data_IF_100654893709
#
_entry.id   IF_100654893709
#
_cell.length_a   1.000
_cell.length_b   1.000
_cell.length_c   1.000
_cell.angle_alpha   90.00
_cell.angle_beta   90.00
_cell.angle_gamma   90.00
#
_symmetry.space_group_name_H-M   'P 1'
#
loop_
_entity.id
_entity.type
_entity.pdbx_description
1 polymer ?
#
# COMPACT_ATOMS: atom_id res chain seq x y z
N UNK A 1 4.73 -13.51 9.11
CA UNK A 1 4.99 -14.42 8.48
C UNK A 1 6.61 -14.76 8.99
N UNK A 2 7.24 -13.98 8.64
CA UNK A 2 8.81 -13.73 8.80
C UNK A 2 9.15 -14.28 10.41
N UNK A 3 8.73 -13.05 11.59
CA UNK A 3 8.85 -13.42 12.10
C UNK A 3 8.24 -14.45 13.43
N UNK A 4 7.40 -15.06 12.44
CA UNK A 4 6.84 -16.28 13.36
C UNK A 4 8.11 -18.07 12.62
N UNK A 5 8.20 -18.01 11.55
CA UNK A 5 9.47 -18.79 10.82
C UNK A 5 11.28 -18.32 12.05
N UNK A 6 11.44 -17.22 12.88
CA UNK A 6 11.93 -16.75 13.28
C UNK A 6 11.71 -17.44 14.81
N UNK A 7 10.61 -17.06 15.62
CA UNK A 7 10.48 -17.71 16.64
C UNK A 7 10.52 -19.03 16.29
N UNK A 8 9.83 -19.62 15.64
CA UNK A 8 10.52 -21.34 15.60
C UNK A 8 11.24 -21.88 15.00
N UNK A 9 12.66 -21.20 14.83
CA UNK A 9 13.44 -21.53 14.11
C UNK A 9 13.79 -21.85 12.91
N UNK A 10 12.93 -21.61 11.98
CA UNK A 10 12.94 -21.69 10.51
C UNK A 10 13.14 -20.74 9.84
N UNK A 11 13.69 -19.46 10.24
CA UNK A 11 13.72 -18.49 9.59
C UNK A 11 15.16 -18.53 8.19
N UNK A 12 15.53 -20.04 8.63
CA UNK A 12 16.62 -20.31 7.57
C UNK A 12 16.40 -20.57 6.07
N UNK A 13 14.96 -20.87 6.28
CA UNK A 13 14.33 -21.29 4.99
C UNK A 13 13.76 -20.17 3.87
N UNK A 14 14.08 -18.63 4.68
CA UNK A 14 14.13 -18.06 3.60
C UNK A 14 15.04 -16.87 4.02
N UNK A 15 16.54 -17.65 3.11
CA UNK A 15 17.32 -16.50 3.24
C UNK A 15 17.53 -16.55 1.85
N UNK A 16 18.76 -14.91 1.92
CA UNK A 16 18.35 -14.63 0.79
C UNK A 16 19.42 -15.32 -0.42
N UNK A 17 18.51 -15.87 -1.42
CA UNK A 17 18.64 -16.76 -2.74
C UNK A 17 18.54 -16.62 -3.68
N UNK A 18 17.41 -15.78 -3.33
CA UNK A 18 16.51 -15.16 -5.18
C UNK A 18 15.08 -16.04 -5.56
N UNK A 19 14.80 -17.61 -4.51
CA UNK A 19 14.38 -18.16 -4.61
C UNK A 19 12.87 -17.95 -3.89
N UNK A 20 12.33 -17.14 -4.71
CA UNK A 20 10.92 -16.28 -4.16
C UNK A 20 9.73 -16.67 -5.16
N UNK A 21 8.78 -15.90 -5.20
CA UNK A 21 7.81 -16.10 -6.28
C UNK A 21 7.47 -15.11 -7.59
N UNK A 22 8.77 -13.92 -6.84
CA UNK A 22 8.91 -13.30 -8.09
C UNK A 22 10.39 -13.66 -8.76
N UNK A 23 10.42 -14.19 -10.17
CA UNK A 23 11.16 -13.92 -10.73
C UNK A 23 12.27 -12.74 -10.67
N UNK A 24 13.99 -13.83 -10.77
CA UNK A 24 15.09 -12.77 -10.48
C UNK A 24 15.42 -11.89 -11.45
N UNK A 25 14.91 -11.94 -12.65
CA UNK A 25 14.84 -10.84 -13.61
C UNK A 25 13.83 -9.40 -13.10
N UNK A 26 12.86 -9.87 -12.47
CA UNK A 26 11.78 -9.21 -12.46
C UNK A 26 12.03 -7.96 -11.27
N UNK A 27 12.64 -6.85 -12.23
CA UNK A 27 12.47 -5.78 -11.17
C UNK A 27 10.97 -5.01 -10.87
N UNK A 28 10.93 -4.66 -9.58
CA UNK A 28 9.68 -3.32 -9.67
C UNK A 28 10.67 -2.46 -9.01
N UNK A 29 10.17 -1.10 -10.45
CA UNK A 29 11.09 -0.23 -9.90
C UNK A 29 12.55 -0.39 -9.56
N UNK A 30 13.24 -0.38 -8.60
CA UNK A 30 14.61 -0.74 -8.65
C UNK A 30 14.97 -1.90 -7.73
N UNK A 31 13.90 -2.21 -7.04
CA UNK A 31 13.80 -3.48 -5.86
C UNK A 31 14.30 -4.48 -6.69
N UNK A 32 15.55 -5.14 -6.07
CA UNK A 32 16.28 -6.38 -6.14
C UNK A 32 15.92 -7.46 -5.33
N UNK A 33 15.90 -8.70 -5.66
CA UNK A 33 15.74 -9.93 -4.98
C UNK A 33 16.13 -11.04 -4.49
N UNK A 34 17.72 -10.72 -4.91
CA UNK A 34 18.83 -11.53 -4.98
C UNK A 34 20.25 -10.65 -4.50
N UNK A 35 20.91 -11.14 -3.00
CA UNK A 35 22.35 -10.83 -2.70
C UNK A 35 22.05 -9.09 -2.54
N UNK A 36 20.19 -8.83 -1.57
CA UNK A 36 20.42 -8.26 -1.38
C UNK A 36 20.67 -7.59 0.82
N UNK A 37 20.77 -8.70 1.08
CA UNK A 37 21.34 -8.84 2.18
C UNK A 37 20.26 -9.19 3.28
N UNK A 38 19.01 -9.08 2.79
CA UNK A 38 17.54 -9.39 3.43
C UNK A 38 17.17 -11.21 2.96
N UNK A 39 16.40 -11.45 4.11
CA UNK A 39 15.78 -12.67 3.68
C UNK A 39 14.75 -12.58 2.79
N UNK A 40 14.48 -13.16 1.87
CA UNK A 40 13.67 -13.08 0.02
C UNK A 40 11.96 -12.63 0.80
N UNK A 41 11.65 -12.96 1.82
CA UNK A 41 10.70 -12.78 2.20
C UNK A 41 9.98 -11.92 2.57
N UNK A 42 11.42 -10.85 2.66
CA UNK A 42 10.98 -9.94 3.01
C UNK A 42 11.64 -8.73 1.79
N UNK A 43 12.44 -9.25 1.00
CA UNK A 43 11.75 -8.22 -0.14
C UNK A 43 11.14 -8.36 -0.79
N UNK A 44 10.52 -9.55 -0.86
CA UNK A 44 9.19 -9.67 -1.31
C UNK A 44 7.52 -8.39 -0.72
N UNK A 45 7.94 -8.81 0.56
CA UNK A 45 7.12 -7.49 1.01
C UNK A 45 7.69 -5.96 0.95
N UNK A 46 8.59 -6.26 0.49
CA UNK A 46 9.23 -4.72 -0.04
C UNK A 46 8.49 -4.20 -0.80
N UNK A 47 7.92 -4.78 -1.90
CA UNK A 47 7.64 -4.36 -3.15
C UNK A 47 6.05 -3.77 -2.87
N UNK A 48 5.70 -4.54 -1.90
CA UNK A 48 4.30 -4.28 -1.45
C UNK A 48 4.26 -2.63 -0.60
N UNK A 49 5.22 -2.41 0.07
CA UNK A 49 5.57 -1.42 0.69
C UNK A 49 5.77 -0.61 0.24
N UNK A 50 6.22 -0.28 -1.09
CA UNK A 50 6.82 0.42 -1.73
C UNK A 50 6.01 1.08 -2.63
N UNK A 51 5.05 0.29 -3.04
CA UNK A 51 3.98 0.17 -3.51
C UNK A 51 2.79 1.50 -2.92
N UNK A 52 2.89 1.04 -1.42
CA UNK A 52 2.24 1.65 -0.53
C UNK A 52 2.42 2.76 -0.45
N UNK A 53 3.68 3.37 -0.35
CA UNK A 53 4.50 4.39 -0.09
C UNK A 53 4.16 5.65 -1.51
N UNK A 54 4.26 5.17 -2.69
CA UNK A 54 3.65 5.43 -3.72
C UNK A 54 1.86 5.77 -4.09
N UNK A 55 1.25 5.35 -3.15
CA UNK A 55 0.14 5.01 -3.11
C UNK A 55 -0.32 6.75 -1.89
N UNK A 56 0.76 6.96 -0.93
CA UNK A 56 0.90 8.29 -0.14
C UNK A 56 0.23 9.39 -1.56
N UNK A 57 -0.31 10.55 -0.56
CA UNK A 57 -1.09 12.25 -1.09
C UNK A 57 -0.08 12.52 -1.51
N UNK A 58 0.05 13.48 -2.33
CA UNK A 58 1.75 14.29 -2.50
C UNK A 58 1.24 15.87 -1.89
N UNK A 59 1.56 16.82 -1.50
CA UNK A 59 1.56 18.23 -1.17
C UNK A 59 1.23 18.91 -2.56
N UNK A 60 1.37 18.10 -3.77
CA UNK A 60 1.56 18.70 -4.76
C UNK A 60 0.26 18.19 -5.42
N UNK A 61 -0.40 17.11 -4.93
CA UNK A 61 -1.82 16.36 -5.43
C UNK A 61 -2.70 17.84 -5.64
N UNK A 62 -3.40 17.96 -6.72
CA UNK A 62 -4.32 19.07 -7.25
C UNK A 62 -5.58 18.73 -6.33
N UNK A 63 -6.24 17.54 -6.06
CA UNK A 63 -7.20 17.55 -5.70
C UNK A 63 -7.17 17.13 -3.75
N UNK A 64 -6.43 16.33 -3.66
CA UNK A 64 -6.32 16.23 -2.06
C UNK A 64 -4.91 16.42 -1.67
N UNK A 65 -3.98 17.20 -2.32
CA UNK A 65 -2.85 17.43 -1.07
C UNK A 65 -3.07 18.90 -0.43
N UNK A 66 -3.91 19.43 -0.76
CA UNK A 66 -3.81 21.05 0.83
C UNK A 66 -4.91 20.07 1.97
N UNK A 67 -5.43 18.84 1.67
CA UNK A 67 -6.02 18.26 2.82
C UNK A 67 -5.68 16.70 3.43
N UNK A 68 -5.08 16.28 2.49
CA UNK A 68 -5.00 14.79 2.54
C UNK A 68 -3.79 14.48 2.57
N UNK A 69 -2.57 15.34 2.31
CA UNK A 69 -1.15 15.37 1.81
C UNK A 69 -0.90 13.76 3.23
N UNK A 70 -0.29 13.24 2.95
CA UNK A 70 0.16 12.00 4.05
C UNK A 70 -0.62 10.63 3.65
N UNK A 71 -2.33 11.14 3.51
CA UNK A 71 -3.06 10.11 3.88
C UNK A 71 -2.30 9.23 2.51
N UNK A 72 -2.97 7.63 2.75
CA UNK A 72 -3.00 6.95 1.40
C UNK A 72 -4.40 6.47 0.45
N UNK A 73 -4.20 6.74 -0.39
CA UNK A 73 -5.27 6.33 -1.18
C UNK A 73 -6.02 4.73 -1.01
N UNK A 74 -6.93 4.76 -1.37
CA UNK A 74 -7.47 3.60 -1.19
C UNK A 74 -7.40 2.06 -1.35
N UNK A 75 -7.52 2.64 -2.96
CA UNK A 75 -7.54 1.24 -3.93
C UNK A 75 -6.93 1.81 -5.58
N UNK A 76 -6.27 1.29 -6.26
CA UNK A 76 -5.74 1.16 -7.40
C UNK A 76 -6.52 0.03 -8.39
N UNK A 77 -7.68 0.11 -9.30
CA UNK A 77 -8.29 -0.53 -10.03
C UNK A 77 -8.66 -0.80 -11.49
N UNK A 78 -9.06 -1.34 -12.15
CA UNK A 78 -9.28 -1.05 -13.67
C UNK A 78 -10.85 -0.44 -13.43
N UNK A 79 -10.78 0.07 -15.08
CA UNK A 79 -12.29 0.69 -15.21
C UNK A 79 -13.25 -0.42 -15.00
N UNK A 80 -13.14 -1.13 -15.51
CA UNK A 80 -14.06 -2.47 -15.56
C UNK A 80 -13.26 -3.59 -14.83
N UNK A 81 -14.37 -4.74 -14.62
CA UNK A 81 -13.57 -6.43 -14.03
C UNK A 81 -13.14 -6.63 -15.03
N UNK A 82 -12.34 -7.22 -15.14
CA UNK A 82 -11.40 -8.31 -15.90
C UNK A 82 -10.97 -9.15 -15.66
N UNK A 83 -11.05 -10.30 -16.52
CA UNK A 83 -10.97 -11.82 -16.08
C UNK A 83 -9.55 -12.14 -15.97
N UNK A 84 -9.85 -13.14 -14.98
CA UNK A 84 -8.43 -13.55 -14.23
C UNK A 84 -7.22 -13.51 -14.92
N UNK A 85 -7.77 -14.24 -16.05
CA UNK A 85 -6.13 -14.18 -17.06
C UNK A 85 -5.46 -12.95 -17.81
N UNK A 86 -6.17 -11.79 -17.56
CA UNK A 86 -5.70 -10.50 -18.38
C UNK A 86 -4.43 -10.06 -17.15
N UNK A 87 -3.32 -9.96 -18.03
CA UNK A 87 -1.86 -9.51 -17.64
C UNK A 87 -2.70 -7.88 -17.54
N UNK A 88 -1.52 -7.49 -16.20
CA UNK A 88 -2.06 -5.93 -16.10
C UNK A 88 -1.46 -5.08 -17.25
N UNK A 89 -0.27 -5.38 -18.15
CA UNK A 89 -0.19 -4.71 -19.37
C UNK A 89 -0.73 -5.17 -20.70
N UNK A 90 -1.95 -5.93 -20.46
CA UNK A 90 -2.64 -6.21 -21.79
C UNK A 90 -4.16 -5.70 -21.39
N UNK A 91 -4.54 -5.03 -19.98
CA UNK A 91 -5.56 -4.33 -19.97
C UNK A 91 -5.97 -3.84 -20.72
N UNK A 92 -6.97 -3.66 -21.65
CA UNK A 92 -7.71 -2.55 -22.49
C UNK A 92 -9.03 -2.96 -22.02
N UNK A 93 -9.87 -1.60 -22.14
CA UNK A 93 -11.11 -1.15 -22.25
C UNK A 93 -11.49 -0.19 -23.33
N UNK A 94 -12.63 0.06 -23.13
CA UNK A 94 -13.10 1.47 -24.17
C UNK A 94 -12.56 2.50 -23.50
N UNK A 95 -11.52 2.84 -22.21
CA UNK A 95 -11.19 3.92 -22.01
C UNK A 95 -9.62 3.34 -21.84
N UNK A 96 -9.39 2.29 -22.94
CA UNK A 96 -7.95 2.33 -22.98
C UNK A 96 -7.08 1.14 -21.80
N UNK A 97 -5.80 1.58 -21.20
CA UNK A 97 -4.94 1.09 -20.50
C UNK A 97 -5.66 1.91 -19.18
N UNK A 98 -6.46 2.68 -18.55
CA UNK A 98 -7.01 3.76 -17.81
C UNK A 98 -7.48 2.93 -16.39
N UNK A 99 -6.34 3.00 -15.70
CA UNK A 99 -6.23 2.67 -14.06
C UNK A 99 -6.86 4.08 -13.25
N UNK A 100 -8.38 3.29 -12.25
CA UNK A 100 -8.99 4.51 -11.49
C UNK A 100 -8.18 4.68 -10.35
N UNK A 101 -7.71 5.35 -9.68
CA UNK A 101 -7.29 5.63 -8.25
C UNK A 101 -8.51 6.30 -7.32
N UNK A 102 -8.76 5.25 -6.57
CA UNK A 102 -9.90 5.47 -5.63
C UNK A 102 -9.28 6.79 -3.81
N UNK A 103 -10.27 7.72 -3.96
CA UNK A 103 -10.00 8.69 -2.83
C UNK A 103 -9.19 8.12 -1.85
N UNK A 104 -8.53 9.17 -1.03
CA UNK A 104 -7.39 8.52 0.10
C UNK A 104 -8.90 8.09 1.20
N UNK A 105 -8.47 7.51 2.07
CA UNK A 105 -8.86 6.41 3.14
C UNK A 105 -8.28 6.71 4.60
N UNK A 106 -9.48 6.82 5.36
CA UNK A 106 -8.62 6.56 6.77
C UNK A 106 -8.23 4.71 7.34
N UNK A 107 -9.01 4.06 6.36
CA UNK A 107 -8.76 2.91 6.21
C UNK A 107 -7.36 2.07 5.82
N UNK A 108 -6.81 2.43 4.54
CA UNK A 108 -6.06 2.33 3.83
C UNK A 108 -4.69 3.16 4.16
N UNK A 109 -4.72 4.23 5.38
CA UNK A 109 -4.07 4.92 5.67
C UNK A 109 -3.61 4.04 7.13
N UNK A 110 -4.48 3.87 8.00
CA UNK A 110 -4.17 3.14 8.67
C UNK A 110 -3.17 1.86 8.87
N UNK A 111 -4.12 1.18 7.61
CA UNK A 111 -3.26 -0.24 7.14
C UNK A 111 -1.82 -0.12 6.68
N UNK A 112 -1.59 1.18 5.93
CA UNK A 112 0.19 1.65 5.81
C UNK A 112 0.72 1.44 7.12
N UNK A 113 0.06 2.42 7.65
CA UNK A 113 0.95 2.58 9.20
C UNK A 113 1.19 1.63 10.01
N UNK A 114 0.72 0.58 10.09
CA UNK A 114 1.03 -0.37 10.59
C UNK A 114 1.44 -1.59 10.19
N UNK A 115 1.32 -1.72 8.80
CA UNK A 115 2.81 -2.13 7.83
C UNK A 115 3.59 -1.46 7.55
N UNK A 116 4.18 -0.20 8.10
CA UNK A 116 5.11 0.40 7.69
C UNK A 116 6.22 0.50 8.90
N UNK A 117 5.24 0.49 10.24
CA UNK A 117 5.76 0.10 11.75
C UNK A 117 6.46 -1.23 11.83
N UNK A 118 5.79 -2.03 11.66
CA UNK A 118 6.07 -3.31 11.30
C UNK A 118 7.02 -3.57 10.85
N UNK A 119 7.52 -3.17 9.33
CA UNK A 119 8.64 -2.91 8.41
C UNK A 119 9.53 -2.72 9.15
N UNK A 120 9.65 -1.63 9.59
CA UNK A 120 10.60 -0.29 10.20
C UNK A 120 11.67 -1.73 11.39
N UNK A 121 10.90 -2.19 11.90
CA UNK A 121 11.26 -3.02 13.44
C UNK A 121 11.89 -4.10 12.35
N UNK A 122 10.85 -3.95 11.37
CA UNK A 122 11.42 -5.86 10.97
C UNK A 122 13.31 -5.91 9.56
N UNK A 123 13.24 -4.78 9.23
CA UNK A 123 14.07 -4.40 8.50
C UNK A 123 15.68 -3.95 9.24
N UNK A 124 15.47 -3.20 10.17
CA UNK A 124 16.31 -2.68 11.23
C UNK A 124 17.83 -3.51 10.99
N UNK A 125 18.15 -4.46 10.93
CA UNK A 125 19.41 -5.18 11.24
C UNK A 125 19.55 -5.94 9.20
N UNK A 126 18.45 -5.90 8.55
CA UNK A 126 18.91 -5.97 7.45
C UNK A 126 19.48 -4.48 6.08
N UNK A 127 18.59 -3.90 6.52
CA UNK A 127 18.11 -2.47 5.74
C UNK A 127 18.21 -1.21 6.65
N UNK A 128 18.75 -0.54 7.23
CA UNK A 128 18.51 0.39 8.33
C UNK A 128 17.47 1.53 7.44
N UNK A 129 18.52 1.98 5.94
CA UNK A 129 17.78 3.18 5.39
C UNK A 129 16.74 2.58 4.92
N UNK A 130 16.19 1.38 4.89
CA UNK A 130 14.59 1.35 4.51
C UNK A 130 13.71 1.31 5.61
N UNK A 131 14.54 0.68 6.85
CA UNK A 131 13.35 0.78 7.91
C UNK A 131 13.38 2.06 8.05
N UNK A 132 14.20 2.86 8.06
CA UNK A 132 14.36 4.59 8.36
C UNK A 132 13.14 5.14 7.46
N UNK A 133 13.19 4.72 6.44
CA UNK A 133 11.89 5.20 5.03
C UNK A 133 10.62 4.82 5.61
N UNK A 134 10.56 3.66 6.23
CA UNK A 134 9.32 2.96 6.89
C UNK A 134 9.20 3.34 8.10
N UNK A 135 9.55 3.91 8.65
CA UNK A 135 9.27 4.91 10.11
C UNK A 135 8.80 5.93 9.62
N UNK A 136 9.90 6.32 9.15
CA UNK A 136 9.22 8.10 8.22
C UNK A 136 7.79 8.02 7.78
N UNK A 137 7.87 6.96 6.92
CA UNK A 137 6.46 7.24 6.14
C UNK A 137 4.98 7.14 7.06
N UNK A 138 5.26 5.73 8.08
CA UNK A 138 4.09 5.48 9.39
C UNK A 138 3.85 6.53 10.19
N UNK A 139 5.12 7.85 10.52
CA UNK A 139 5.31 9.07 11.64
C UNK A 139 4.33 9.92 10.53
N UNK A 140 4.73 10.75 9.46
CA UNK A 140 4.18 11.40 8.54
C UNK A 140 2.51 10.93 8.30
N UNK A 141 2.37 9.75 8.14
CA UNK A 141 0.55 9.40 7.84
C UNK A 141 -0.24 9.40 9.31
N UNK A 142 0.97 9.21 10.30
CA UNK A 142 0.07 9.14 11.51
C UNK A 142 -0.11 10.62 11.92
N UNK A 143 0.91 11.01 11.96
CA UNK A 143 0.38 12.86 12.19
C UNK A 143 -0.41 13.27 11.04
N UNK A 144 -0.79 12.77 10.20
CA UNK A 144 -1.95 13.09 9.12
C UNK A 144 -3.31 13.17 9.68
N UNK A 145 -3.19 11.64 9.78
CA UNK A 145 -4.48 11.51 10.45
C UNK A 145 -5.28 11.65 11.77
N UNK A 146 -4.22 12.07 12.60
CA UNK A 146 -4.57 12.71 13.76
C UNK A 146 -4.73 14.43 13.69
N UNK A 147 -4.26 15.20 12.93
CA UNK A 147 -5.22 15.91 12.14
C UNK A 147 -6.56 16.11 12.17
N UNK A 148 -7.78 14.65 11.97
CA UNK A 148 -9.15 14.77 11.67
C UNK A 148 -9.58 13.76 12.82
N UNK A 149 -9.16 13.54 14.39
CA UNK A 149 -9.50 12.65 14.90
C UNK A 149 -11.26 12.58 14.99
N UNK A 150 -11.88 13.27 14.80
CA UNK A 150 -13.38 13.46 14.75
C UNK A 150 -14.04 12.60 14.22
N UNK A 151 -13.05 11.83 13.08
CA UNK A 151 -13.47 11.06 11.91
C UNK A 151 -13.44 10.42 11.91
N UNK A 152 -12.52 9.74 12.64
CA UNK A 152 -11.72 8.24 12.59
C UNK A 152 -13.03 7.15 12.47
N UNK A 153 -14.27 7.07 13.02
CA UNK A 153 -14.92 6.29 13.10
C UNK A 153 -15.45 5.92 12.12
N UNK A 154 -15.80 6.53 10.44
CA UNK A 154 -16.54 6.69 9.34
C UNK A 154 -15.22 7.45 8.55
N UNK A 155 -15.10 6.38 7.96
CA UNK A 155 -14.36 6.77 6.79
C UNK A 155 -14.69 7.58 5.70
N UNK A 156 -14.66 9.47 5.78
CA UNK A 156 -15.21 10.00 5.11
C UNK A 156 -15.33 9.98 3.58
N UNK A 157 -14.48 9.03 3.12
CA UNK A 157 -14.26 8.91 1.79
C UNK A 157 -15.70 8.11 0.81
N UNK A 158 -16.44 7.42 1.72
CA UNK A 158 -17.64 7.16 1.83
C UNK A 158 -18.94 8.11 2.05
N UNK A 159 -18.58 9.38 2.18
CA UNK A 159 -20.08 9.94 2.44
C UNK A 159 -20.18 10.81 1.24
N UNK A 160 -21.45 10.33 0.75
CA UNK A 160 -22.22 10.88 -0.22
C UNK A 160 -22.56 11.82 0.03
N UNK A 161 -21.95 12.82 0.95
CA UNK A 161 -22.62 14.27 1.40
C UNK A 161 -20.75 15.32 0.48
N UNK A 162 -19.56 14.71 1.16
CA UNK A 162 -19.04 15.29 0.49
C UNK A 162 -18.09 15.08 -1.08
N UNK A 163 -18.61 15.76 -2.64
CA UNK A 163 -18.54 15.57 -3.58
C UNK A 163 -16.93 15.41 -4.03
N UNK A 164 -16.07 15.31 -3.14
CA UNK A 164 -15.21 15.41 -3.32
C UNK A 164 -14.89 13.74 -3.06
N UNK A 165 -15.39 13.21 -2.09
CA UNK A 165 -15.35 11.48 -1.77
C UNK A 165 -16.51 11.27 -3.00
N UNK A 166 -16.37 10.83 -4.75
CA UNK A 166 -17.60 10.07 -4.96
C UNK A 166 -17.59 8.81 -3.97
N UNK A 167 -19.26 8.60 -3.65
CA UNK A 167 -19.51 7.23 -3.08
C UNK A 167 -18.86 6.14 -3.83
N UNK A 168 -17.98 5.30 -3.02
CA UNK A 168 -17.23 3.95 -3.46
C UNK A 168 -17.79 2.98 -4.36
N UNK A 169 -19.17 2.97 -3.37
CA UNK A 169 -20.09 2.21 -3.54
C UNK A 169 -21.13 2.63 -5.06
N UNK A 170 -20.47 3.55 -5.84
CA UNK A 170 -21.09 4.15 -7.34
C UNK A 170 -19.43 3.91 -8.15
N UNK A 171 -18.35 3.45 -7.67
CA UNK A 171 -17.42 3.09 -8.39
C UNK A 171 -17.46 2.23 -9.60
N UNK A 172 -17.00 2.82 -10.47
CA UNK A 172 -16.90 1.83 -11.58
C UNK A 172 -15.72 1.06 -11.14
N UNK A 173 -15.63 -0.80 -11.60
CA UNK A 173 -14.80 -1.26 -10.68
C UNK A 173 -14.99 -1.52 -9.15
N UNK A 174 -14.48 -2.89 -8.88
CA UNK A 174 -14.64 -3.21 -7.55
C UNK A 174 -15.77 -3.02 -6.51
N UNK A 175 -15.95 -3.36 -5.58
CA UNK A 175 -16.96 -3.60 -4.82
C UNK A 175 -16.45 -2.49 -3.91
N UNK A 176 -17.56 -1.72 -2.81
CA UNK A 176 -17.08 -1.28 -1.51
C UNK A 176 -16.74 -1.94 -0.69
N UNK A 177 -15.93 -2.09 -0.38
CA UNK A 177 -15.38 -3.54 1.03
C UNK A 177 -14.04 -2.57 1.88
N UNK A 178 -14.66 -2.76 3.48
CA UNK A 178 -13.97 -2.40 4.21
C UNK A 178 -13.52 -0.55 4.19
N UNK A 179 -14.18 0.36 3.58
CA UNK A 179 -14.14 1.58 3.45
C UNK A 179 -14.64 2.53 4.10
N UNK A 180 -15.99 2.22 4.95
CA UNK A 180 -16.90 2.70 5.62
C UNK A 180 -16.68 3.24 7.04
N UNK A 181 -15.70 2.71 7.56
CA UNK A 181 -15.09 1.96 8.92
C UNK A 181 -13.94 2.55 9.39
N UNK A 182 -13.11 2.91 10.25
CA UNK A 182 -11.72 2.77 10.70
C UNK A 182 -11.85 1.35 11.38
N UNK A 183 -11.67 0.64 11.17
CA UNK A 183 -11.46 -0.53 11.60
C UNK A 183 -10.32 -1.65 12.56
N UNK A 184 -9.39 -0.66 12.06
CA UNK A 184 -8.03 -1.05 12.42
C UNK A 184 -7.13 -0.12 13.45
#
# INVERSE_FOLDING_TARGET
>A
MFERAKAQGSADKFNDNGVMSIPQNYSVGNIKFDGTGSPDILDEARVELEWMFNMMVKSDDPYWGSKYENFVYHKLHDHKWTGLATQPWNYQDEWGTTRIVKPPSYAATFNMIACAAQAARLWENYDSDFAAKCLDNAKKSWEAVMKYQSNWAIDEGNSASDPMFAPLDQAIGGGAYGDSYVQD
#
